data_IF_327555471454
#
_entry.id   IF_327555471454
#
_cell.length_a   1.000
_cell.length_b   1.000
_cell.length_c   1.000
_cell.angle_alpha   90.00
_cell.angle_beta   90.00
_cell.angle_gamma   90.00
#
_symmetry.space_group_name_H-M   'P 1'
#
loop_
_entity.id
_entity.type
_entity.pdbx_description
1 polymer ?
#
# COMPACT_ATOMS: atom_id res chain seq x y z
N UNK A 1 28.82 -1.66 -13.52
CA UNK A 1 28.66 -0.39 -13.00
C UNK A 1 27.39 -0.09 -12.86
N UNK A 2 26.28 -1.14 -13.90
CA UNK A 2 25.07 -0.71 -13.95
C UNK A 2 24.05 -0.66 -12.76
N UNK A 3 24.62 -1.52 -11.71
CA UNK A 3 23.50 -1.94 -10.57
C UNK A 3 23.38 -0.94 -9.36
N UNK A 4 24.70 0.12 -9.48
CA UNK A 4 24.49 0.85 -8.32
C UNK A 4 23.55 2.06 -8.98
N UNK A 5 23.90 2.50 -10.30
CA UNK A 5 23.36 3.27 -11.38
C UNK A 5 21.77 3.35 -10.94
N UNK A 6 21.18 2.43 -11.41
CA UNK A 6 20.00 1.85 -11.45
C UNK A 6 19.78 2.60 -9.89
N UNK A 7 19.77 1.95 -8.91
CA UNK A 7 19.57 2.15 -7.33
C UNK A 7 19.58 3.81 -7.03
N UNK A 8 20.79 4.08 -7.48
CA UNK A 8 20.49 6.09 -7.75
C UNK A 8 19.86 6.44 -8.17
N UNK A 9 19.40 6.06 -9.85
CA UNK A 9 18.14 6.67 -10.38
C UNK A 9 16.38 6.34 -9.83
N UNK A 10 16.45 4.90 -9.57
CA UNK A 10 15.49 4.61 -8.21
C UNK A 10 14.98 5.45 -7.34
N UNK A 11 16.32 5.84 -6.31
CA UNK A 11 16.01 6.62 -5.37
C UNK A 11 15.93 8.14 -5.30
N UNK A 12 16.13 8.67 -6.96
CA UNK A 12 16.12 10.19 -7.23
C UNK A 12 14.79 9.63 -7.91
N UNK A 13 14.00 9.09 -8.45
CA UNK A 13 12.43 9.24 -8.80
C UNK A 13 11.78 8.94 -7.84
N UNK A 14 12.21 7.69 -6.96
CA UNK A 14 11.17 7.85 -5.68
C UNK A 14 11.04 8.88 -4.31
N UNK A 15 12.15 10.06 -4.58
CA UNK A 15 12.35 11.20 -3.97
C UNK A 15 10.98 11.87 -4.15
N UNK A 16 10.74 12.19 -5.58
CA UNK A 16 9.59 12.52 -6.44
C UNK A 16 8.54 12.50 -5.59
N UNK A 17 8.24 11.45 -5.19
CA UNK A 17 6.72 10.80 -4.76
C UNK A 17 6.45 10.99 -3.00
N UNK A 18 7.66 11.32 -2.64
CA UNK A 18 8.23 11.53 -1.37
C UNK A 18 8.04 12.64 -0.61
N UNK A 19 7.24 13.77 -1.34
CA UNK A 19 7.17 15.10 -0.77
C UNK A 19 6.04 15.33 0.34
N UNK A 20 5.82 14.89 0.66
CA UNK A 20 4.21 15.02 1.92
C UNK A 20 5.71 15.51 3.19
N UNK A 21 4.16 16.51 3.79
CA UNK A 21 5.01 17.36 5.49
C UNK A 21 4.22 17.00 5.96
N UNK A 22 3.11 15.73 6.14
CA UNK A 22 2.35 15.29 6.95
C UNK A 22 2.65 14.29 7.59
N UNK A 23 2.52 13.67 9.06
CA UNK A 23 2.81 12.95 9.66
C UNK A 23 2.25 11.29 8.71
N UNK A 24 3.10 10.25 8.60
CA UNK A 24 2.71 9.21 8.38
C UNK A 24 1.61 8.51 9.02
N UNK A 25 0.81 8.28 8.19
CA UNK A 25 -0.67 7.52 9.16
C UNK A 25 -1.37 8.73 10.37
N UNK A 26 -1.61 10.07 9.66
CA UNK A 26 -2.45 10.82 10.34
C UNK A 26 -3.63 10.78 10.11
N UNK A 27 -4.29 10.31 11.74
CA UNK A 27 -5.61 10.08 11.90
C UNK A 27 -6.56 10.91 12.87
N UNK A 28 -5.47 11.89 13.06
CA UNK A 28 -5.84 12.85 14.30
C UNK A 28 -6.89 14.50 13.31
N UNK A 29 -6.70 14.50 11.84
CA UNK A 29 -7.28 15.29 11.13
C UNK A 29 -8.56 14.34 10.34
N UNK A 30 -9.63 15.03 10.12
CA UNK A 30 -10.78 14.67 9.44
C UNK A 30 -10.46 14.62 7.75
N UNK A 31 -10.48 13.76 7.55
CA UNK A 31 -10.79 13.80 5.43
C UNK A 31 -8.89 13.54 5.54
N UNK A 32 -8.04 13.44 6.67
CA UNK A 32 -6.40 13.63 6.13
C UNK A 32 -5.93 13.01 4.99
N UNK A 33 -6.70 12.23 4.04
CA UNK A 33 -6.54 11.66 2.68
C UNK A 33 -6.52 12.25 1.74
N UNK A 34 -5.00 12.40 1.21
CA UNK A 34 -4.62 13.25 -0.26
C UNK A 34 -5.00 12.24 -1.29
N UNK A 35 -5.55 13.22 -2.21
CA UNK A 35 -5.45 12.62 -3.51
C UNK A 35 -3.77 12.41 -3.83
N UNK A 36 -2.77 11.35 -4.04
CA UNK A 36 -1.40 10.75 -3.93
C UNK A 36 -1.34 11.49 -5.17
N UNK A 37 -1.16 12.91 -5.07
CA UNK A 37 -0.23 13.21 -6.59
C UNK A 37 1.18 12.59 -6.67
N UNK A 38 1.96 11.98 -7.88
CA UNK A 38 3.02 11.90 -7.76
C UNK A 38 3.25 9.89 -7.19
N UNK A 39 2.55 9.27 -6.81
CA UNK A 39 2.56 8.19 -5.89
C UNK A 39 3.17 7.28 -6.75
N UNK A 40 2.57 7.01 -8.52
CA UNK A 40 3.42 6.60 -9.75
C UNK A 40 4.83 6.40 -9.38
N UNK A 41 5.80 7.64 -9.31
CA UNK A 41 6.58 8.09 -9.20
C UNK A 41 7.58 7.38 -7.92
N UNK A 42 6.94 7.10 -7.10
CA UNK A 42 7.51 6.46 -5.80
C UNK A 42 7.40 5.48 -5.89
N UNK A 43 6.09 4.51 -6.26
CA UNK A 43 6.02 3.17 -6.88
C UNK A 43 6.89 2.70 -7.91
N UNK A 44 7.29 3.52 -8.49
CA UNK A 44 8.26 2.85 -10.26
C UNK A 44 9.69 3.51 -9.82
N UNK A 45 9.72 3.99 -8.91
CA UNK A 45 11.28 4.03 -8.08
C UNK A 45 11.63 3.07 -7.34
N UNK A 46 10.69 2.40 -6.47
CA UNK A 46 11.27 1.49 -5.42
C UNK A 46 10.98 0.08 -6.31
N UNK A 47 10.44 -0.13 -7.18
CA UNK A 47 10.25 -1.26 -8.30
C UNK A 47 11.36 -1.46 -9.05
N UNK A 48 12.39 -0.64 -9.44
CA UNK A 48 13.60 -0.21 -10.44
C UNK A 48 15.02 -0.75 -8.81
N UNK A 49 14.52 -0.07 -8.12
CA UNK A 49 15.26 -0.66 -7.10
C UNK A 49 15.60 -2.16 -6.12
N UNK A 50 14.01 -2.72 -6.14
CA UNK A 50 14.00 -4.13 -5.92
C UNK A 50 14.30 -4.76 -6.94
N UNK A 51 13.66 -4.84 -7.99
CA UNK A 51 14.23 -5.45 -9.34
C UNK A 51 15.72 -5.86 -9.28
N UNK A 52 16.71 -5.09 -8.66
CA UNK A 52 18.03 -4.91 -8.67
C UNK A 52 18.33 -6.13 -7.42
N UNK A 53 17.90 -5.35 -6.32
CA UNK A 53 18.31 -5.73 -4.64
C UNK A 53 17.50 -7.06 -4.20
N UNK A 54 16.31 -7.14 -4.45
CA UNK A 54 15.30 -8.28 -3.43
C UNK A 54 15.44 -9.18 -4.74
N UNK A 55 15.29 -9.27 -5.85
CA UNK A 55 14.73 -10.28 -6.98
C UNK A 55 13.64 -11.14 -6.78
N UNK A 56 14.27 -11.98 -6.06
CA UNK A 56 13.21 -12.98 -5.71
C UNK A 56 13.02 -13.48 -4.18
N UNK A 57 13.33 -12.77 -3.53
CA UNK A 57 13.58 -12.62 -1.90
C UNK A 57 11.93 -11.82 -1.83
N UNK A 58 10.96 -12.63 -0.76
CA UNK A 58 9.26 -11.68 -0.67
C UNK A 58 8.59 -12.50 -1.64
N UNK A 59 7.57 -12.74 -1.19
CA UNK A 59 6.17 -12.67 -1.64
C UNK A 59 5.31 -11.93 -1.84
N UNK A 60 5.13 -11.05 -2.86
CA UNK A 60 4.21 -10.18 -2.92
C UNK A 60 2.20 -10.49 -2.88
N UNK A 61 2.45 -11.44 -2.75
CA UNK A 61 1.23 -11.89 -2.16
C UNK A 61 0.56 -12.76 -1.06
N UNK A 62 2.17 -12.19 0.27
CA UNK A 62 1.81 -12.46 1.33
C UNK A 62 0.94 -11.36 1.79
N UNK A 63 -0.03 -12.08 3.03
CA UNK A 63 -0.95 -11.24 3.26
C UNK A 63 -2.05 -11.18 2.88
N UNK A 64 -2.15 -11.39 1.19
CA UNK A 64 -3.58 -10.56 0.74
C UNK A 64 -4.74 -10.90 0.68
N UNK A 65 -4.55 -12.48 0.83
CA UNK A 65 -5.93 -13.40 0.69
C UNK A 65 -6.77 -13.06 1.98
N UNK A 66 -6.25 -13.11 3.25
CA UNK A 66 -7.36 -12.95 4.38
C UNK A 66 -7.24 -12.30 5.25
N UNK A 67 -8.22 -11.82 6.23
CA UNK A 67 -8.69 -11.19 6.89
C UNK A 67 -7.40 -11.46 7.98
N UNK A 68 -6.69 -10.46 8.69
CA UNK A 68 -5.74 -10.91 10.21
C UNK A 68 -6.29 -10.72 10.89
N UNK A 69 -7.69 -10.41 11.53
CA UNK A 69 -8.77 -10.50 12.81
C UNK A 69 -8.89 -12.18 12.86
N UNK A 70 -9.41 -12.89 11.87
CA UNK A 70 -10.17 -14.30 11.75
C UNK A 70 -9.71 -15.24 10.63
N UNK A 71 -8.64 -15.07 9.79
CA UNK A 71 -8.21 -15.80 8.54
C UNK A 71 -9.36 -16.12 7.93
N UNK A 72 -10.36 -15.56 7.61
CA UNK A 72 -11.66 -15.49 6.70
C UNK A 72 -11.27 -15.09 5.27
N UNK A 73 -11.94 -15.04 4.36
CA UNK A 73 -11.06 -14.42 3.33
C UNK A 73 -11.66 -12.57 3.02
N UNK A 74 -10.47 -12.14 2.59
CA UNK A 74 -11.19 -10.40 2.66
C UNK A 74 -12.47 -10.47 0.95
N UNK A 75 -13.00 -9.44 1.29
CA UNK A 75 -14.11 -9.20 0.72
C UNK A 75 -13.61 -8.43 -0.98
N UNK A 76 -12.36 -8.59 -1.63
CA UNK A 76 -11.98 -7.81 -2.57
C UNK A 76 -12.67 -6.86 -3.19
N UNK A 77 -12.53 -5.59 -2.58
CA UNK A 77 -12.69 -4.61 -2.89
C UNK A 77 -14.09 -3.49 -2.57
N UNK A 78 -15.16 -4.71 -1.98
CA UNK A 78 -15.75 -3.97 -1.24
C UNK A 78 -15.53 -4.61 0.47
N UNK A 79 -14.56 -3.87 0.97
CA UNK A 79 -14.48 -3.78 2.56
C UNK A 79 -15.18 -3.34 3.17
N UNK A 80 -15.70 -4.96 4.12
CA UNK A 80 -17.49 -4.54 4.75
C UNK A 80 -16.70 -4.09 6.12
N UNK A 81 -16.92 -4.30 7.09
CA UNK A 81 -16.76 -3.70 8.73
C UNK A 81 -15.77 -5.10 8.60
N UNK A 82 -14.82 -4.64 9.78
CA UNK A 82 -13.45 -5.39 10.34
C UNK A 82 -12.78 -5.49 8.96
N UNK A 83 -12.37 -5.07 8.07
CA UNK A 83 -11.35 -5.10 6.88
C UNK A 83 -10.34 -3.76 6.70
N UNK A 84 -9.04 -3.97 6.84
CA UNK A 84 -8.37 -2.84 6.64
C UNK A 84 -8.82 -1.94 5.85
N UNK A 85 -9.20 -2.05 4.31
CA UNK A 85 -9.28 -1.84 3.77
C UNK A 85 -10.20 -0.64 3.58
N UNK A 86 -10.88 -0.60 5.03
CA UNK A 86 -12.00 0.53 5.38
C UNK A 86 -11.20 1.72 5.62
N UNK A 87 -10.00 1.93 5.74
CA UNK A 87 -9.58 2.97 6.07
C UNK A 87 -9.57 3.66 4.71
N UNK A 88 -9.76 3.27 4.03
CA UNK A 88 -9.44 4.14 2.66
C UNK A 88 -10.49 4.59 1.91
N UNK A 89 -11.84 3.76 2.27
CA UNK A 89 -13.03 3.73 2.39
C UNK A 89 -13.72 5.42 2.10
N UNK A 90 -14.52 5.99 0.73
CA UNK A 90 -15.04 7.12 0.51
C UNK A 90 -16.20 7.70 1.70
N UNK A 91 -16.58 6.93 2.33
CA UNK A 91 -17.54 7.14 3.65
C UNK A 91 -17.02 7.01 4.97
N UNK A 92 -15.76 7.17 5.25
CA UNK A 92 -15.05 7.10 6.11
C UNK A 92 -15.56 5.87 7.15
N UNK A 93 -14.60 5.09 7.93
CA UNK A 93 -14.24 3.55 8.34
C UNK A 93 -15.37 3.45 9.41
N UNK A 94 -16.02 4.66 10.21
CA UNK A 94 -17.17 5.21 11.04
C UNK A 94 -16.49 4.07 12.38
N UNK A 95 -17.57 3.63 12.62
CA UNK A 95 -17.81 2.80 14.02
C UNK A 95 -17.16 1.46 14.29
N UNK A 96 -16.19 1.16 12.88
CA UNK A 96 -15.57 0.21 12.46
C UNK A 96 -13.96 0.50 12.46
N UNK A 97 -13.92 1.83 12.45
CA UNK A 97 -12.27 1.89 12.58
C UNK A 97 -11.52 1.50 13.26
N UNK A 98 -11.37 1.13 14.54
CA UNK A 98 -11.13 0.55 15.57
C UNK A 98 -10.32 -1.00 15.19
N UNK A 99 -11.61 -1.25 14.23
CA UNK A 99 -11.25 -2.93 13.75
C UNK A 99 -10.41 -3.04 12.46
N UNK A 100 -10.94 -1.92 11.65
CA UNK A 100 -10.21 -1.67 10.48
C UNK A 100 -8.77 -1.64 11.08
N UNK A 101 -8.04 -0.56 11.93
CA UNK A 101 -7.32 -0.01 12.36
C UNK A 101 -6.25 -1.25 12.94
N UNK A 102 -7.30 -2.35 13.41
CA UNK A 102 -6.25 -3.54 14.33
C UNK A 102 -6.31 -4.31 12.93
N UNK A 103 -7.40 -5.12 12.00
CA UNK A 103 -6.98 -5.67 11.11
C UNK A 103 -5.39 -5.03 10.10
N UNK A 104 -5.12 -4.19 9.74
CA UNK A 104 -4.36 -3.22 9.31
C UNK A 104 -2.96 -3.61 9.37
N UNK A 105 -2.93 -3.55 11.38
CA UNK A 105 -1.91 -3.21 12.31
C UNK A 105 -1.18 -4.54 12.08
N UNK A 106 -2.45 -5.78 12.18
CA UNK A 106 -2.02 -7.46 12.05
C UNK A 106 -1.49 -7.98 10.96
N UNK A 107 -1.96 -7.41 9.76
CA UNK A 107 -1.89 -7.27 8.09
C UNK A 107 -0.30 -7.16 8.31
N UNK A 108 0.12 -6.08 8.44
CA UNK A 108 1.30 -5.74 8.74
C UNK A 108 2.46 -6.13 8.93
N UNK A 109 1.89 -6.62 10.89
CA UNK A 109 3.03 -7.16 10.95
C UNK A 109 2.98 -8.84 10.69
N UNK A 110 2.09 -9.67 10.03
CA UNK A 110 2.18 -10.89 9.37
C UNK A 110 3.20 -10.72 8.53
N UNK A 111 3.21 -9.64 8.01
CA UNK A 111 4.91 -10.19 6.58
C UNK A 111 5.83 -9.27 6.70
N UNK A 112 7.03 -10.00 6.44
CA UNK A 112 8.57 -9.24 6.18
C UNK A 112 8.30 -8.18 5.24
N UNK A 113 9.49 -7.52 5.47
CA UNK A 113 9.76 -6.07 4.76
C UNK A 113 9.74 -6.44 3.36
N UNK A 114 10.37 -7.45 2.79
CA UNK A 114 10.60 -8.13 1.49
C UNK A 114 9.40 -8.52 0.67
N UNK A 115 8.40 -8.47 1.12
CA UNK A 115 6.77 -9.29 0.85
C UNK A 115 6.45 -8.00 0.48
N UNK A 116 6.18 -6.54 1.89
CA UNK A 116 6.14 -5.33 1.49
C UNK A 116 6.70 -4.55 0.02
N UNK A 117 8.22 -4.68 0.19
CA UNK A 117 8.60 -4.31 -0.96
C UNK A 117 8.52 -4.72 -2.43
N UNK A 118 8.08 -6.35 -2.77
CA UNK A 118 7.49 -6.88 -3.61
C UNK A 118 5.79 -6.59 -3.94
N UNK A 119 4.98 -6.40 -3.24
CA UNK A 119 3.93 -5.72 -3.16
C UNK A 119 3.91 -4.45 -4.07
N UNK A 120 4.88 -3.93 -3.56
CA UNK A 120 4.83 -2.25 -4.02
C UNK A 120 5.44 -1.91 -5.33
N UNK A 121 6.72 -2.89 -5.40
CA UNK A 121 7.18 -3.73 -6.96
C UNK A 121 6.37 -3.80 -8.07
N UNK A 122 5.45 -4.83 -7.28
CA UNK A 122 4.10 -5.45 -8.78
C UNK A 122 3.45 -4.79 -9.04
N UNK A 123 3.48 -3.36 -8.26
CA UNK A 123 2.12 -2.13 -8.53
C UNK A 123 0.71 -2.27 -9.00
N UNK A 124 0.26 -1.81 -9.84
CA UNK A 124 -0.74 -1.47 -10.31
C UNK A 124 -1.17 -3.15 -10.74
N UNK A 125 -0.46 -4.24 -11.22
CA UNK A 125 -0.91 -5.44 -11.47
C UNK A 125 -1.28 -6.11 -10.29
N UNK A 126 -1.42 -5.72 -8.97
CA UNK A 126 -1.74 -6.06 -8.09
C UNK A 126 -2.86 -5.74 -7.12
N UNK A 127 -3.67 -5.99 -6.94
CA UNK A 127 -5.13 -6.01 -6.20
C UNK A 127 -5.18 -4.71 -5.18
N UNK A 128 -3.78 -4.23 -4.49
CA UNK A 128 -3.90 -3.00 -4.10
C UNK A 128 -3.90 -1.46 -4.84
N UNK A 129 -3.92 -1.70 -5.95
CA UNK A 129 -4.37 -0.92 -7.15
C UNK A 129 -5.64 -0.63 -7.26
N UNK A 130 -6.48 -1.83 -7.08
CA UNK A 130 -7.81 -2.17 -7.34
C UNK A 130 -8.86 -1.23 -6.43
N UNK A 131 -7.91 -0.69 -5.29
CA UNK A 131 -8.99 0.05 -4.23
C UNK A 131 -8.71 1.40 -4.60
N UNK A 132 -7.83 1.72 -5.42
CA UNK A 132 -6.95 3.31 -5.79
C UNK A 132 -8.23 3.80 -6.80
N UNK A 133 -8.05 2.99 -7.73
CA UNK A 133 -8.45 3.04 -9.15
C UNK A 133 -10.29 2.78 -8.68
N UNK A 134 -10.83 2.58 -8.36
CA UNK A 134 -12.22 2.77 -7.94
C UNK A 134 -12.80 3.78 -7.83
N UNK A 135 -11.98 5.07 -7.39
CA UNK A 135 -12.00 5.71 -7.22
C UNK A 135 -11.76 7.30 -8.04
N UNK A 136 -11.39 7.08 -9.33
CA UNK A 136 -11.11 7.58 -10.23
C UNK A 136 -12.09 7.26 -11.43
N UNK A 137 -13.22 6.48 -11.14
CA UNK A 137 -14.12 6.32 -11.96
C UNK A 137 -15.91 6.73 -12.11
N UNK A 138 -15.38 7.27 -10.87
CA UNK A 138 -17.27 8.12 -10.24
C UNK A 138 -16.90 9.74 -10.48
N UNK A 139 -16.38 10.29 -11.21
CA UNK A 139 -16.44 11.80 -11.50
C UNK A 139 -16.83 11.63 -12.94
#
# INVERSE_FOLDING_TARGET
>A
MRKLSKIIDGASEALKGAGGNEPIANVADTNAGVVGTDIDKLVNGIKSIVDVVLKDIGNASAGDDKKATDLSGRTGGNSTSDESGKLFATDNAGADGKKAAADAAKAVGAVIGADILQAIAKGNEGDAFKCLLLNLSLN
#
